data_IF_461757597354
#
_entry.id   IF_461757597354
#
_cell.length_a   1.000
_cell.length_b   1.000
_cell.length_c   1.000
_cell.angle_alpha   90.00
_cell.angle_beta   90.00
_cell.angle_gamma   90.00
#
_symmetry.space_group_name_H-M   'P 1'
#
loop_
_entity.id
_entity.type
_entity.pdbx_description
1 polymer ?
#
# COMPACT_ATOMS: atom_id res chain seq x y z
N UNK A 1 -7.03 -2.19 -18.02
CA UNK A 1 -7.38 -2.94 -17.22
C UNK A 1 -6.77 -2.45 -15.99
N UNK A 2 -7.99 -2.39 -14.99
CA UNK A 2 -7.65 -1.56 -13.42
C UNK A 2 -6.74 -2.83 -12.88
N UNK A 3 -5.51 -2.47 -12.33
CA UNK A 3 -5.17 -3.50 -11.22
C UNK A 3 -5.24 -3.25 -9.83
N UNK A 4 -6.05 -3.81 -9.17
CA UNK A 4 -6.49 -3.91 -8.03
C UNK A 4 -5.20 -5.09 -7.28
N UNK A 5 -4.69 -4.79 -5.88
CA UNK A 5 -4.11 -5.23 -4.98
C UNK A 5 -4.64 -5.90 -3.94
N UNK A 6 -4.56 -6.79 -3.49
CA UNK A 6 -4.63 -7.29 -2.27
C UNK A 6 -4.10 -6.82 -1.23
N UNK A 7 -4.91 -6.46 0.25
CA UNK A 7 -4.35 -5.85 0.98
C UNK A 7 -4.98 -6.63 2.50
N UNK A 8 -3.69 -7.54 2.86
CA UNK A 8 -4.50 -7.38 4.73
C UNK A 8 -4.40 -6.83 5.89
N UNK A 9 -5.25 -6.85 6.44
CA UNK A 9 -5.45 -5.88 7.28
C UNK A 9 -5.80 -6.86 8.71
N UNK A 10 -5.64 -6.15 9.84
CA UNK A 10 -6.57 -7.18 11.08
C UNK A 10 -8.16 -7.24 10.74
N UNK A 11 -9.29 -6.60 10.16
CA UNK A 11 -9.86 -7.04 9.73
C UNK A 11 -10.04 -8.64 8.76
N UNK A 12 -9.18 -8.66 8.05
CA UNK A 12 -8.59 -9.60 7.20
C UNK A 12 -7.78 -9.38 5.57
N UNK A 13 -8.39 -10.30 4.94
CA UNK A 13 -7.88 -9.95 3.30
C UNK A 13 -8.65 -9.05 2.42
N UNK A 14 -8.10 -8.38 1.98
CA UNK A 14 -9.69 -7.66 1.17
C UNK A 14 -8.64 -7.00 -0.15
N UNK A 15 -9.12 -6.99 -1.54
CA UNK A 15 -8.57 -6.14 -2.44
C UNK A 15 -9.20 -4.65 -2.27
N UNK A 16 -8.60 -3.75 -2.29
CA UNK A 16 -8.30 -2.27 -2.27
C UNK A 16 -9.60 -1.61 -2.39
N UNK A 17 -10.32 -2.05 -3.87
CA UNK A 17 -11.43 -1.14 -4.07
C UNK A 17 -12.09 -2.27 -2.91
N UNK A 18 -12.51 -3.35 -2.36
CA UNK A 18 -13.70 -3.38 -1.51
C UNK A 18 -13.16 -3.06 -0.31
N UNK A 19 -11.76 -2.83 0.03
CA UNK A 19 -11.00 -1.97 1.22
C UNK A 19 -11.98 -0.48 1.34
N UNK A 20 -11.75 0.05 0.31
CA UNK A 20 -12.06 1.46 -0.06
C UNK A 20 -13.95 1.65 0.58
N UNK A 21 -14.60 1.02 -0.03
CA UNK A 21 -15.72 0.87 0.77
C UNK A 21 -16.01 0.93 1.91
N UNK A 22 -15.54 -0.38 2.95
CA UNK A 22 -15.08 -0.03 3.95
C UNK A 22 -14.67 0.79 4.82
N UNK A 23 -13.51 1.52 4.78
CA UNK A 23 -13.07 2.67 5.40
C UNK A 23 -14.20 3.99 5.51
N UNK A 24 -14.59 3.99 6.95
CA UNK A 24 -15.37 4.86 7.49
C UNK A 24 -15.44 6.41 7.62
N UNK A 25 -16.51 6.82 6.54
CA UNK A 25 -16.05 8.21 6.26
C UNK A 25 -15.39 9.37 7.42
N UNK A 26 -15.21 9.16 8.44
CA UNK A 26 -14.54 9.78 9.58
C UNK A 26 -12.66 9.62 9.34
N UNK A 27 -12.66 8.51 8.55
CA UNK A 27 -11.44 8.23 8.71
C UNK A 27 -10.56 9.19 7.02
N UNK A 28 -11.48 9.17 6.02
CA UNK A 28 -10.82 10.24 5.05
C UNK A 28 -10.79 11.35 5.37
N UNK A 29 -9.68 12.21 4.73
CA UNK A 29 -9.24 13.89 4.82
C UNK A 29 -8.84 13.58 3.78
N UNK A 30 -9.44 15.31 3.29
CA UNK A 30 -9.15 15.75 1.76
C UNK A 30 -7.86 16.32 2.27
N UNK A 31 -6.70 16.04 1.51
CA UNK A 31 -5.35 16.79 1.34
C UNK A 31 -4.66 16.90 -0.03
N UNK A 32 -4.11 17.95 -0.03
CA UNK A 32 -3.58 18.68 -0.79
C UNK A 32 -1.96 17.85 -1.71
N UNK A 33 -1.78 17.30 -2.60
CA UNK A 33 -0.47 16.97 -3.53
C UNK A 33 0.29 18.03 -3.13
N UNK A 34 0.46 19.55 -2.96
CA UNK A 34 0.91 20.43 -3.14
C UNK A 34 0.72 21.53 -4.23
N UNK A 35 1.70 22.72 -4.20
CA UNK A 35 1.37 23.20 -5.60
C UNK A 35 1.89 22.83 -6.66
N UNK A 36 1.15 22.13 -8.08
CA UNK A 36 1.89 21.77 -8.95
C UNK A 36 2.06 22.78 -10.01
N UNK A 37 3.29 22.35 -11.30
CA UNK A 37 2.67 23.06 -12.45
C UNK A 37 1.19 23.55 -12.84
N UNK A 38 0.33 22.43 -12.62
CA UNK A 38 -1.38 22.63 -13.08
C UNK A 38 -2.03 23.33 -11.82
N UNK A 39 -1.26 23.81 -10.48
CA UNK A 39 -2.08 24.22 -9.74
C UNK A 39 -2.45 23.20 -8.64
N UNK A 40 -2.94 23.47 -7.56
CA UNK A 40 -3.08 22.48 -6.17
C UNK A 40 -4.14 21.35 -6.78
N UNK A 41 -3.99 20.22 -6.51
CA UNK A 41 -4.48 18.79 -6.17
C UNK A 41 -5.07 18.39 -4.95
N UNK A 42 -6.48 18.30 -5.26
CA UNK A 42 -6.97 17.61 -3.65
C UNK A 42 -7.09 16.14 -3.94
N UNK A 43 -7.03 15.49 -3.19
CA UNK A 43 -7.53 13.61 -2.93
C UNK A 43 -7.91 13.28 -1.47
N UNK A 44 -8.78 12.56 -1.52
CA UNK A 44 -8.94 12.26 -0.20
C UNK A 44 -8.40 10.93 0.15
N UNK A 45 -7.90 10.89 1.04
CA UNK A 45 -6.69 9.67 1.56
C UNK A 45 -7.47 9.62 3.39
N UNK A 46 -6.88 8.08 3.37
CA UNK A 46 -7.28 7.38 4.61
C UNK A 46 -6.04 6.61 4.92
N UNK A 47 -5.58 6.43 5.99
CA UNK A 47 -4.54 5.55 6.42
C UNK A 47 -5.34 4.17 6.89
N UNK A 48 -4.80 3.02 6.43
CA UNK A 48 -5.36 2.09 7.25
C UNK A 48 -4.24 1.28 7.47
N UNK A 49 -4.16 0.53 8.72
CA UNK A 49 -2.86 -0.59 9.14
C UNK A 49 -3.16 -1.87 8.72
N UNK A 50 -1.79 -2.08 7.64
CA UNK A 50 -1.56 -3.52 6.97
C UNK A 50 -1.09 -4.21 8.03
N UNK A 51 -1.48 -5.58 8.15
CA UNK A 51 -0.75 -6.82 8.74
C UNK A 51 0.08 -7.37 7.46
N UNK A 52 1.27 -7.54 7.89
CA UNK A 52 2.61 -8.57 7.00
C UNK A 52 2.02 -9.82 7.35
N UNK A 53 1.51 -9.87 6.58
CA UNK A 53 1.78 -11.80 5.94
C UNK A 53 2.77 -11.97 5.52
N UNK A 54 3.46 -12.69 6.43
CA UNK A 54 4.47 -13.32 5.88
C UNK A 54 4.75 -13.74 4.94
N UNK A 55 3.57 -13.68 3.61
CA UNK A 55 4.39 -13.55 2.64
C UNK A 55 5.49 -14.06 1.89
N UNK A 56 5.99 -15.32 2.38
CA UNK A 56 7.97 -15.42 2.77
C UNK A 56 8.34 -14.71 2.17
N UNK A 57 9.27 -13.47 2.68
CA UNK A 57 10.46 -12.48 2.16
C UNK A 57 11.31 -13.23 1.12
N UNK A 58 11.21 -12.97 -0.17
CA UNK A 58 11.85 -13.49 -1.44
C UNK A 58 13.48 -12.88 -0.33
N UNK A 59 14.07 -13.51 0.16
CA UNK A 59 15.55 -13.35 0.30
C UNK A 59 16.03 -13.34 -0.92
N UNK A 60 16.54 -12.25 -1.23
CA UNK A 60 17.77 -12.42 -2.70
C UNK A 60 18.71 -13.55 -1.75
N UNK A 61 19.15 -14.48 -3.63
CA UNK A 61 20.06 -15.06 -2.99
C UNK A 61 20.63 -14.33 -2.74
N UNK A 62 21.53 -13.90 -1.14
CA UNK A 62 22.80 -13.20 -0.93
C UNK A 62 23.76 -13.70 -1.86
N UNK A 63 24.75 -12.48 -2.14
CA UNK A 63 25.89 -12.81 -3.10
C UNK A 63 26.42 -13.41 -2.51
N UNK A 64 27.06 -15.05 -3.06
CA UNK A 64 27.54 -16.20 -3.69
C UNK A 64 29.17 -15.96 -3.04
N UNK A 65 29.22 -15.87 -1.71
CA UNK A 65 30.87 -15.66 -1.26
C UNK A 65 31.66 -16.36 -2.59
N UNK A 66 32.84 -15.56 -3.46
CA UNK A 66 33.88 -15.97 -4.00
C UNK A 66 35.00 -16.82 -3.65
N UNK A 67 35.05 -18.21 -3.27
CA UNK A 67 35.87 -18.85 -3.08
C UNK A 67 37.21 -18.55 -3.77
N UNK A 68 37.84 -17.77 -2.91
CA UNK A 68 39.82 -17.42 -3.71
C UNK A 68 40.24 -18.61 -2.53
N UNK A 69 40.74 -19.32 -3.41
CA UNK A 69 41.73 -20.28 -3.28
C UNK A 69 43.29 -19.47 -2.81
#
# INVERSE_FOLDING_TARGET
MARSAEMTTDAGTFRADVLLKKVPKKAWQKLSAGHGAKGQRFYDWAVIDLVEVALGHHQLPGPSQPHHR
#
